data_IF_064312445156
#
_entry.id   IF_064312445156
#
_cell.length_a   1.000
_cell.length_b   1.000
_cell.length_c   1.000
_cell.angle_alpha   90.00
_cell.angle_beta   90.00
_cell.angle_gamma   90.00
#
_symmetry.space_group_name_H-M   'P 1'
#
loop_
_entity.id
_entity.type
_entity.pdbx_description
1 polymer ?
#
# COMPACT_ATOMS: atom_id res chain seq x y z
N UNK A 1 -21.14 0.70 29.31
CA UNK A 1 -22.05 0.29 28.21
C UNK A 1 -21.57 -0.61 27.66
N UNK A 2 -22.95 -1.75 27.70
CA UNK A 2 -22.55 -3.19 27.22
C UNK A 2 -22.64 -2.89 25.66
N UNK A 3 -22.02 -4.25 25.16
CA UNK A 3 -22.31 -4.99 23.74
C UNK A 3 -23.59 -5.18 23.55
N UNK A 4 -23.65 -5.72 22.32
CA UNK A 4 -25.01 -6.81 22.08
C UNK A 4 -24.78 -8.12 22.56
N UNK A 5 -24.29 -8.64 23.27
CA UNK A 5 -23.55 -9.69 23.95
C UNK A 5 -23.09 -9.62 25.42
N UNK A 6 -23.57 -8.26 25.88
CA UNK A 6 -23.00 -8.03 27.66
C UNK A 6 -22.11 -7.83 27.87
N UNK A 7 -20.97 -7.80 27.18
CA UNK A 7 -20.02 -7.31 27.62
C UNK A 7 -19.55 -5.91 27.80
N UNK A 8 -18.95 -5.57 28.80
CA UNK A 8 -18.68 -3.91 29.28
C UNK A 8 -17.41 -3.59 28.01
N UNK A 9 -18.17 -2.23 27.36
CA UNK A 9 -16.95 -1.71 26.34
C UNK A 9 -16.66 -0.68 27.36
N UNK A 10 -15.03 -1.05 27.69
CA UNK A 10 -13.75 -0.16 28.00
C UNK A 10 -13.06 0.52 26.97
N UNK A 11 -14.23 1.79 27.22
CA UNK A 11 -13.24 3.44 26.48
C UNK A 11 -12.06 3.51 26.56
N UNK A 12 -10.91 2.86 25.98
CA UNK A 12 -9.51 3.27 25.99
C UNK A 12 -9.54 4.65 25.74
N UNK A 13 -9.34 5.84 26.98
CA UNK A 13 -8.77 6.93 26.52
C UNK A 13 -7.80 7.44 25.64
N UNK A 14 -8.24 8.32 24.13
CA UNK A 14 -7.22 8.34 23.59
C UNK A 14 -5.84 9.23 24.14
N UNK A 15 -4.79 8.28 23.67
CA UNK A 15 -3.83 8.74 24.41
C UNK A 15 -2.60 8.73 23.17
N UNK A 16 -1.87 10.13 22.33
CA UNK A 16 -1.27 10.27 21.31
C UNK A 16 0.57 8.66 21.41
N UNK A 17 -0.03 7.84 20.99
CA UNK A 17 0.97 7.27 20.75
C UNK A 17 0.52 6.03 19.86
N UNK A 18 -0.21 6.47 18.70
CA UNK A 18 -0.49 5.55 17.50
C UNK A 18 0.63 5.44 16.77
N UNK A 19 1.31 6.44 16.86
CA UNK A 19 2.40 6.05 15.70
C UNK A 19 3.20 4.46 15.68
N UNK A 20 3.64 4.70 16.80
CA UNK A 20 4.42 2.91 17.13
C UNK A 20 3.62 2.06 17.53
N UNK A 21 2.62 1.80 17.23
CA UNK A 21 1.70 0.63 17.70
C UNK A 21 1.57 -0.47 15.96
N UNK A 22 1.71 0.57 14.63
CA UNK A 22 1.57 -0.27 13.73
C UNK A 22 2.88 -0.98 12.97
N UNK A 23 4.22 -0.82 13.66
CA UNK A 23 4.95 -1.83 13.84
C UNK A 23 5.36 -2.85 13.49
N UNK A 24 4.30 -3.58 14.50
CA UNK A 24 4.30 -4.96 15.12
C UNK A 24 2.98 -6.07 14.93
N UNK A 25 3.19 -6.46 13.68
CA UNK A 25 2.00 -8.18 13.52
C UNK A 25 2.59 -8.38 11.65
N UNK A 26 3.62 -9.23 11.71
CA UNK A 26 3.19 -10.41 11.15
C UNK A 26 3.66 -11.77 11.88
N UNK A 27 3.54 -12.72 11.83
CA UNK A 27 3.60 -13.89 12.83
C UNK A 27 4.49 -14.63 12.05
N UNK A 28 5.66 -14.61 12.77
CA UNK A 28 6.56 -15.50 11.69
C UNK A 28 8.00 -14.91 12.99
N UNK A 29 8.13 -16.31 13.65
CA UNK A 29 9.53 -16.91 14.43
C UNK A 29 10.65 -15.44 14.66
N UNK A 30 10.74 -15.66 15.49
CA UNK A 30 12.35 -14.80 16.22
C UNK A 30 13.24 -14.41 15.58
N UNK A 31 13.75 -12.98 14.67
CA UNK A 31 14.99 -13.26 13.61
C UNK A 31 14.40 -11.70 13.34
N UNK A 32 14.76 -10.37 13.77
CA UNK A 32 14.93 -9.11 13.18
C UNK A 32 13.86 -8.76 12.57
N UNK A 33 13.28 -8.17 13.36
CA UNK A 33 12.19 -7.48 12.55
C UNK A 33 12.46 -6.36 12.33
N UNK A 34 12.81 -6.05 11.02
CA UNK A 34 12.67 -4.53 10.52
C UNK A 34 11.72 -3.92 10.89
N UNK A 35 12.20 -2.90 12.01
CA UNK A 35 10.58 -1.50 12.48
C UNK A 35 10.31 -1.12 11.55
N UNK A 36 9.85 -1.46 10.15
CA UNK A 36 10.07 -0.42 9.05
C UNK A 36 8.73 -1.09 7.77
N UNK A 37 8.45 -2.59 8.24
CA UNK A 37 8.01 -3.10 7.11
C UNK A 37 7.89 -2.85 5.88
N UNK A 38 9.21 -2.66 5.21
CA UNK A 38 10.09 -2.43 3.80
C UNK A 38 9.83 -3.21 3.08
N UNK A 39 8.77 -3.56 2.01
CA UNK A 39 9.25 -4.76 1.20
C UNK A 39 9.33 -4.14 -0.35
N UNK A 40 10.29 -4.13 -1.22
CA UNK A 40 10.27 -3.67 -2.21
C UNK A 40 9.44 -4.70 -3.35
N UNK A 41 8.47 -3.90 -4.37
CA UNK A 41 7.51 -4.56 -5.31
C UNK A 41 8.62 -4.88 -6.49
N UNK A 42 8.76 -6.38 -6.87
CA UNK A 42 9.15 -6.38 -8.03
C UNK A 42 8.78 -5.41 -9.24
N UNK A 43 10.16 -5.33 -9.91
CA UNK A 43 10.08 -4.28 -11.04
C UNK A 43 8.74 -4.89 -12.27
N UNK A 44 8.99 -5.73 -12.46
CA UNK A 44 8.17 -6.98 -13.20
C UNK A 44 6.38 -6.58 -13.09
N UNK A 45 5.87 -6.68 -11.61
CA UNK A 45 4.50 -6.34 -11.16
C UNK A 45 4.14 -5.10 -11.50
N UNK A 46 5.18 -4.12 -11.91
CA UNK A 46 4.74 -2.42 -12.14
C UNK A 46 4.71 -2.18 -14.18
N UNK A 47 5.64 -3.06 -14.67
CA UNK A 47 5.60 -3.72 -16.12
C UNK A 47 4.11 -4.25 -16.56
N UNK A 48 3.80 -5.30 -15.60
CA UNK A 48 2.87 -5.80 -16.06
C UNK A 48 1.70 -5.11 -15.58
N UNK A 49 1.34 -3.97 -14.44
CA UNK A 49 0.40 -3.55 -14.67
C UNK A 49 -0.11 -2.35 -15.66
N UNK A 50 1.54 -2.03 -15.99
CA UNK A 50 1.25 -0.54 -16.82
C UNK A 50 1.21 -1.03 -18.38
N UNK A 51 1.29 -2.19 -18.65
CA UNK A 51 0.34 -3.11 -19.95
C UNK A 51 -1.00 -2.98 -19.50
N UNK A 52 -1.32 -3.05 -18.86
CA UNK A 52 -2.70 -3.43 -18.55
C UNK A 52 -4.19 -2.30 -17.96
N UNK A 53 -3.33 -1.10 -17.76
CA UNK A 53 -3.97 -0.01 -17.45
C UNK A 53 -3.15 1.26 -17.62
N UNK A 54 -3.78 2.41 -17.93
CA UNK A 54 -3.03 3.73 -17.99
C UNK A 54 -2.95 4.63 -17.12
N UNK A 55 -2.48 5.22 -16.57
CA UNK A 55 -2.00 6.78 -15.86
C UNK A 55 -1.74 7.80 -16.21
N UNK A 56 -2.68 9.08 -15.23
CA UNK A 56 -1.90 10.04 -15.71
C UNK A 56 -0.56 10.45 -15.91
N UNK A 57 0.12 11.44 -16.72
CA UNK A 57 1.37 12.05 -16.73
C UNK A 57 2.47 11.69 -15.21
N UNK A 58 1.47 12.55 -14.36
CA UNK A 58 2.37 12.61 -12.73
C UNK A 58 1.11 11.96 -11.88
N UNK A 59 2.32 10.49 -10.99
CA UNK A 59 1.82 9.73 -10.14
C UNK A 59 2.79 10.57 -8.94
N UNK A 60 1.67 9.80 -8.01
CA UNK A 60 2.39 10.13 -6.70
C UNK A 60 2.35 8.46 -6.02
N UNK A 61 3.95 8.03 -5.27
CA UNK A 61 3.83 7.12 -4.93
C UNK A 61 4.43 7.77 -3.30
N UNK A 62 3.69 7.26 -2.48
CA UNK A 62 3.18 8.00 -0.97
C UNK A 62 4.20 6.75 0.05
N UNK A 63 4.79 5.80 -0.80
CA UNK A 63 5.55 4.77 -0.09
C UNK A 63 6.80 4.05 -0.90
N UNK A 64 7.78 5.14 -1.17
CA UNK A 64 8.46 5.13 -2.31
C UNK A 64 9.92 4.07 -1.88
N UNK A 65 9.90 3.99 -0.67
CA UNK A 65 10.96 2.79 -0.20
C UNK A 65 12.21 3.24 -1.04
N UNK A 66 13.13 2.61 -1.23
CA UNK A 66 14.01 2.62 -2.56
C UNK A 66 14.09 2.98 -3.69
N UNK A 67 12.93 3.09 -3.99
CA UNK A 67 12.13 3.46 -5.24
C UNK A 67 11.93 2.05 -6.64
N UNK A 68 11.67 1.34 -5.91
CA UNK A 68 11.57 0.45 -6.92
C UNK A 68 10.76 0.35 -7.89
N UNK A 69 9.19 0.96 -8.00
CA UNK A 69 7.86 1.21 -8.35
C UNK A 69 8.04 2.34 -9.15
N UNK A 70 9.18 3.06 -8.21
CA UNK A 70 9.60 4.72 -8.73
C UNK A 70 10.04 5.13 -10.44
N UNK A 71 11.50 4.23 -10.39
CA UNK A 71 11.88 4.16 -11.20
C UNK A 71 11.03 3.39 -12.68
N UNK A 72 10.47 2.28 -12.27
CA UNK A 72 9.35 1.89 -13.66
C UNK A 72 8.64 3.16 -14.13
N UNK A 73 8.12 3.21 -13.49
CA UNK A 73 7.45 4.33 -13.40
C UNK A 73 8.01 6.01 -14.40
N UNK A 74 9.17 5.95 -14.40
CA UNK A 74 9.88 7.18 -14.85
C UNK A 74 10.70 6.91 -16.30
N UNK A 75 10.96 5.16 -15.96
CA UNK A 75 11.22 4.43 -17.37
C UNK A 75 10.23 4.70 -18.36
N UNK A 76 8.94 4.77 -17.90
CA UNK A 76 8.01 4.17 -19.04
C UNK A 76 6.99 5.91 -19.48
N UNK A 77 8.10 7.14 -18.87
CA UNK A 77 7.94 8.09 -18.99
C UNK A 77 7.29 9.38 -18.03
N UNK A 78 6.73 8.15 -17.01
CA UNK A 78 5.75 8.84 -15.90
C UNK A 78 6.81 9.82 -15.24
N UNK A 79 5.91 11.03 -14.64
CA UNK A 79 6.77 11.95 -13.69
C UNK A 79 6.38 11.41 -12.21
N UNK A 80 7.40 11.21 -10.89
CA UNK A 80 6.84 10.31 -10.24
C UNK A 80 7.20 11.42 -8.86
N UNK A 81 6.13 11.58 -7.95
CA UNK A 81 6.10 12.41 -6.94
C UNK A 81 6.60 11.57 -6.00
N UNK A 82 7.44 11.26 -4.91
CA UNK A 82 7.99 10.29 -4.72
C UNK A 82 7.81 10.64 -3.24
N UNK A 83 7.23 9.96 -2.29
CA UNK A 83 7.25 10.31 -1.02
C UNK A 83 7.40 8.67 0.11
N UNK A 84 7.79 9.35 1.07
CA UNK A 84 7.88 8.19 2.70
C UNK A 84 7.93 8.87 3.50
N UNK A 85 7.53 7.95 4.61
CA UNK A 85 7.82 8.93 5.93
C UNK A 85 8.84 8.62 6.78
N UNK A 86 10.07 7.81 5.96
CA UNK A 86 11.52 7.63 6.19
C UNK A 86 12.49 7.75 5.05
N UNK A 87 13.20 8.41 5.11
CA UNK A 87 14.34 8.81 4.03
C UNK A 87 15.33 7.48 3.94
N UNK A 88 14.69 6.51 3.26
CA UNK A 88 15.26 5.60 2.76
C UNK A 88 16.74 5.41 1.60
N UNK A 89 16.76 6.74 1.25
CA UNK A 89 18.16 7.17 0.05
C UNK A 89 17.62 6.95 -1.28
N UNK A 90 16.63 6.97 -1.45
CA UNK A 90 15.74 7.38 -2.83
C UNK A 90 15.79 8.95 -2.97
N UNK A 91 16.36 9.12 -4.48
CA UNK A 91 16.65 10.26 -4.68
C UNK A 91 15.60 11.32 -5.18
N UNK A 92 15.43 12.71 -4.40
CA UNK A 92 13.89 12.98 -4.13
C UNK A 92 13.16 12.97 -3.70
N UNK A 93 13.20 11.99 -2.47
CA UNK A 93 12.22 11.72 -2.00
C UNK A 93 11.58 12.77 -0.90
N UNK A 94 10.25 12.96 -1.02
CA UNK A 94 9.64 14.12 0.21
C UNK A 94 9.27 13.18 1.22
N UNK A 95 9.90 13.61 2.58
CA UNK A 95 9.84 13.13 3.63
C UNK A 95 8.25 13.46 4.33
N UNK A 96 7.32 12.85 4.26
CA UNK A 96 6.29 12.87 4.55
C UNK A 96 4.99 11.58 5.08
N UNK A 97 4.14 11.71 6.19
CA UNK A 97 3.25 11.00 6.21
C UNK A 97 2.02 11.32 5.12
N UNK A 98 2.22 10.30 4.27
CA UNK A 98 1.18 10.34 3.70
C UNK A 98 -0.57 10.26 3.82
N UNK A 99 -0.84 9.61 5.64
CA UNK A 99 -1.54 9.87 5.99
C UNK A 99 -2.30 11.26 6.31
N UNK A 100 -1.40 12.35 6.33
CA UNK A 100 -1.90 13.45 6.65
C UNK A 100 -2.04 14.29 5.69
N UNK A 101 -1.97 13.98 4.47
CA UNK A 101 -2.12 14.91 3.60
C UNK A 101 -3.52 15.16 2.92
N UNK A 102 -4.44 15.86 2.68
CA UNK A 102 -5.09 16.47 2.72
C UNK A 102 -6.46 16.24 1.66
N UNK A 103 -5.67 16.67 0.47
CA UNK A 103 -6.16 16.23 -0.91
C UNK A 103 -5.14 15.40 -1.73
N UNK A 104 -5.41 15.06 -3.32
CA UNK A 104 -4.57 14.84 -3.91
C UNK A 104 -5.14 14.72 -5.79
N UNK A 105 -4.38 15.26 -5.92
CA UNK A 105 -4.68 14.90 -8.25
C UNK A 105 -4.18 14.09 -8.64
N UNK A 106 -3.25 13.71 -8.28
CA UNK A 106 -2.90 12.88 -9.42
C UNK A 106 -2.93 11.20 -8.73
N UNK A 107 -2.59 10.34 -9.99
CA UNK A 107 -2.98 8.91 -10.00
C UNK A 107 -2.24 8.58 -8.62
N UNK A 108 -2.18 7.73 -7.73
CA UNK A 108 -1.76 6.51 -6.93
C UNK A 108 -1.07 5.61 -7.76
N UNK A 109 0.10 4.85 -7.62
CA UNK A 109 0.71 3.62 -7.24
C UNK A 109 1.32 3.47 -6.41
N UNK A 110 1.16 2.58 -5.52
CA UNK A 110 1.76 1.87 -4.01
C UNK A 110 1.76 0.69 -4.13
N UNK A 111 3.05 0.67 -2.89
CA UNK A 111 2.67 -0.63 -1.94
C UNK A 111 2.98 -0.35 -1.09
N UNK A 112 1.74 0.15 -0.28
CA UNK A 112 1.82 0.15 1.21
C UNK A 112 2.04 -0.68 2.55
N UNK A 113 2.68 -0.41 3.42
CA UNK A 113 3.08 -1.14 4.64
C UNK A 113 1.87 -2.05 4.81
N UNK A 114 1.64 -3.28 5.08
CA UNK A 114 1.01 -4.55 4.85
C UNK A 114 -0.05 -4.27 6.35
N UNK A 115 0.78 -4.16 7.38
CA UNK A 115 -0.42 -3.91 8.24
C UNK A 115 -1.41 -2.58 8.50
N UNK A 116 -0.99 -1.47 7.48
CA UNK A 116 -1.69 -0.67 7.48
C UNK A 116 -2.24 -0.64 6.21
N UNK A 117 -2.60 -1.86 5.39
CA UNK A 117 -2.73 -1.26 3.85
C UNK A 117 -4.65 -0.74 3.83
N UNK A 118 -4.92 -0.85 4.80
CA UNK A 118 -6.88 -0.73 4.60
C UNK A 118 -6.76 0.73 4.99
N UNK A 119 -5.77 1.40 6.17
CA UNK A 119 -5.81 2.94 6.15
C UNK A 119 -5.49 3.43 5.42
N UNK A 120 -4.27 2.75 4.49
CA UNK A 120 -3.80 3.74 3.27
C UNK A 120 -4.33 3.57 2.23
N UNK A 121 -5.06 2.70 1.68
CA UNK A 121 -6.56 2.53 0.71
C UNK A 121 -7.66 3.34 0.94
N UNK A 122 -7.90 3.07 2.23
CA UNK A 122 -8.98 4.56 2.73
C UNK A 122 -8.82 5.82 2.27
N UNK A 123 -7.62 6.29 3.04
CA UNK A 123 -6.93 7.49 2.95
C UNK A 123 -7.02 8.44 1.70
N UNK A 124 -6.17 7.11 0.25
CA UNK A 124 -5.89 7.04 -0.59
C UNK A 124 -7.13 8.01 -1.84
N UNK A 125 -8.54 7.15 -1.13
CA UNK A 125 -9.69 7.24 -2.00
C UNK A 125 -10.04 8.39 -1.62
N UNK A 126 -10.25 8.83 -0.29
CA UNK A 126 -10.82 9.82 -0.14
C UNK A 126 -10.45 11.15 -0.05
N UNK A 127 -9.17 11.36 0.08
CA UNK A 127 -8.37 12.59 -1.25
C UNK A 127 -8.13 12.81 -1.87
N UNK A 128 -8.51 11.48 -2.89
CA UNK A 128 -8.67 11.80 -4.29
C UNK A 128 -9.78 11.89 -5.02
N UNK A 129 -9.91 12.58 -5.85
CA UNK A 129 -11.64 13.00 -6.57
C UNK A 129 -11.76 12.50 -7.94
N UNK A 130 -12.74 12.57 -8.55
CA UNK A 130 -13.42 12.28 -9.14
C UNK A 130 -12.13 11.88 -10.45
N UNK A 131 -12.20 11.02 -11.28
CA UNK A 131 -11.25 10.17 -12.19
C UNK A 131 -9.44 10.52 -11.58
N UNK A 132 -9.48 10.40 -10.43
CA UNK A 132 -7.72 10.02 -9.95
C UNK A 132 -8.00 8.77 -10.16
N UNK A 133 -7.19 7.55 -10.22
CA UNK A 133 -6.66 6.03 -10.10
C UNK A 133 -6.11 5.76 -9.07
N UNK A 134 -5.85 4.93 -8.33
CA UNK A 134 -5.61 4.62 -7.21
C UNK A 134 -5.58 3.00 -7.45
N UNK A 135 -4.19 2.21 -7.46
CA UNK A 135 -3.71 1.19 -7.58
C UNK A 135 -2.49 0.67 -6.47
N UNK A 136 -2.84 -0.63 -5.50
CA UNK A 136 -2.48 -0.77 -4.40
C UNK A 136 -1.71 -2.39 -4.88
N UNK A 137 -0.59 -2.18 -4.46
CA UNK A 137 0.20 -3.96 -4.49
C UNK A 137 0.03 -4.54 -3.07
N UNK A 138 -1.12 -5.40 -3.22
CA UNK A 138 -1.60 -6.10 -1.94
C UNK A 138 -1.31 -7.27 -2.08
N UNK A 139 -1.27 -8.18 -0.63
CA UNK A 139 -2.00 -9.36 -0.64
C UNK A 139 -3.39 -9.80 -1.21
N UNK A 140 -3.46 -11.10 -2.02
CA UNK A 140 -4.64 -11.42 -2.18
C UNK A 140 -5.74 -11.73 -1.02
N UNK A 141 -5.05 -11.90 0.23
CA UNK A 141 -5.61 -12.01 1.53
C UNK A 141 -6.46 -10.46 1.68
N UNK A 142 -6.24 -9.77 1.68
CA UNK A 142 -6.47 -8.39 1.51
C UNK A 142 -8.48 -8.51 1.33
N UNK A 143 -8.64 -9.17 0.44
CA UNK A 143 -10.08 -9.54 0.26
C UNK A 143 -10.57 -10.46 1.54
N UNK A 144 -10.11 -11.03 1.79
CA UNK A 144 -10.79 -11.22 3.08
C UNK A 144 -11.39 -10.91 4.55
N UNK A 145 -12.08 -11.21 5.49
CA UNK A 145 -12.42 -10.68 6.61
C UNK A 145 -13.64 -10.29 6.77
N UNK A 146 -14.62 -10.22 7.52
CA UNK A 146 -15.64 -9.20 7.93
C UNK A 146 -15.52 -7.57 7.93
N UNK A 147 -14.37 -7.13 8.33
CA UNK A 147 -13.94 -5.87 8.54
C UNK A 147 -13.83 -5.36 7.31
N UNK A 148 -13.33 -6.02 5.72
CA UNK A 148 -13.20 -5.89 4.47
C UNK A 148 -13.78 -5.85 3.51
N UNK A 149 -15.23 -6.35 3.95
CA UNK A 149 -16.88 -6.36 3.72
C UNK A 149 -17.15 -4.91 3.54
N UNK A 150 -16.95 -4.29 4.94
CA UNK A 150 -17.25 -3.04 5.04
C UNK A 150 -16.62 -1.89 4.14
N UNK A 151 -15.56 -2.25 4.14
CA UNK A 151 -14.37 -1.39 3.20
C UNK A 151 -15.19 -1.44 1.50
N UNK A 152 -15.36 -2.44 1.22
CA UNK A 152 -15.77 -2.52 -0.57
C UNK A 152 -16.95 -2.40 -0.82
N UNK A 153 -17.49 -2.41 0.18
CA UNK A 153 -18.81 -1.63 -0.06
C UNK A 153 -19.24 -0.02 -0.27
N UNK A 154 -18.05 0.58 0.75
CA UNK A 154 -17.52 1.88 0.85
C UNK A 154 -16.90 2.27 -0.78
N UNK A 155 -15.64 1.22 -0.91
CA UNK A 155 -15.38 1.72 -1.95
C UNK A 155 -15.04 0.52 -2.92
N UNK A 156 -15.89 -0.02 -3.91
CA UNK A 156 -16.06 -0.83 -5.00
C UNK A 156 -14.24 -1.16 -5.49
N UNK A 157 -13.88 -1.99 -6.00
CA UNK A 157 -13.12 -2.01 -6.49
C UNK A 157 -13.04 -2.08 -7.81
N UNK A 158 -12.27 -0.96 -8.63
CA UNK A 158 -12.62 -1.55 -10.20
C UNK A 158 -12.37 -2.66 -11.23
N UNK A 159 -10.77 -2.66 -10.72
CA UNK A 159 -10.36 -3.88 -11.36
C UNK A 159 -9.53 -4.29 -10.44
N UNK A 160 -9.04 -5.70 -10.16
CA UNK A 160 -8.26 -6.82 -9.38
C UNK A 160 -7.51 -7.46 -11.06
N UNK A 161 -5.65 -6.74 -10.52
CA UNK A 161 -4.92 -8.13 -11.64
C UNK A 161 -4.32 -8.53 -10.84
N UNK A 162 -5.00 -9.77 -10.99
CA UNK A 162 -3.98 -11.09 -10.41
C UNK A 162 -2.88 -11.47 -11.38
N UNK A 163 -1.61 -12.17 -11.14
CA UNK A 163 -1.00 -12.71 -11.86
C UNK A 163 -0.97 -14.33 -12.12
N UNK A 164 -0.47 -14.42 -13.24
CA UNK A 164 -0.77 -16.11 -13.58
C UNK A 164 0.85 -16.73 -13.19
N UNK A 165 1.79 -15.61 -12.33
CA UNK A 165 3.26 -16.20 -11.88
C UNK A 165 3.20 -15.30 -10.60
N UNK A 166 3.77 -15.85 -9.48
CA UNK A 166 4.33 -15.60 -8.48
C UNK A 166 5.40 -14.23 -8.27
N UNK A 167 4.73 -12.97 -8.21
CA UNK A 167 5.61 -12.10 -7.93
C UNK A 167 6.11 -12.06 -6.39
N UNK A 168 7.77 -11.43 -6.77
CA UNK A 168 8.18 -11.29 -5.21
C UNK A 168 7.77 -9.88 -4.68
N UNK A 169 8.21 -10.41 -3.49
CA UNK A 169 7.84 -8.70 -2.49
C UNK A 169 9.64 -9.24 -1.80
N UNK A 170 10.42 -8.49 -1.76
CA UNK A 170 11.64 -8.42 -1.44
C UNK A 170 12.38 -7.66 -0.15
N UNK A 171 12.40 -8.53 0.80
CA UNK A 171 12.86 -7.68 2.09
C UNK A 171 14.32 -6.67 1.94
N UNK A 172 14.45 -5.47 1.73
CA UNK A 172 15.46 -4.59 1.05
C UNK A 172 15.78 -4.47 -0.33
N UNK A 173 14.36 -5.30 -1.33
CA UNK A 173 15.11 -5.42 -2.35
C UNK A 173 16.07 -6.45 -2.74
N UNK A 174 16.42 -7.14 -2.16
CA UNK A 174 17.17 -8.08 -2.18
C UNK A 174 16.23 -9.75 -3.04
N UNK A 175 15.91 -9.41 -4.31
CA UNK A 175 15.25 -10.45 -4.77
C UNK A 175 15.64 -11.86 -4.59
N UNK A 176 16.93 -11.51 -5.34
CA UNK A 176 17.75 -13.24 -5.94
C UNK A 176 18.18 -13.86 -4.39
N UNK A 177 17.37 -13.58 -3.31
CA UNK A 177 17.41 -14.59 -2.11
C UNK A 177 15.89 -14.80 -1.97
N UNK A 178 15.06 -14.67 -1.93
CA UNK A 178 13.58 -14.96 -2.21
C UNK A 178 12.97 -15.52 -3.84
N UNK A 179 13.11 -16.90 -4.24
CA UNK A 179 13.11 -17.88 -5.14
C UNK A 179 11.85 -18.06 -5.12
N UNK A 180 11.15 -18.24 -3.69
CA UNK A 180 9.50 -18.74 -3.76
C UNK A 180 8.35 -17.75 -2.76
N UNK A 181 7.89 -17.13 -2.93
CA UNK A 181 7.01 -16.57 -2.04
C UNK A 181 5.70 -17.10 -2.17
N UNK A 182 5.01 -17.98 -0.59
CA UNK A 182 3.78 -18.61 -0.62
C UNK A 182 2.67 -17.46 -0.45
N UNK A 183 3.29 -16.22 -0.76
CA UNK A 183 2.08 -15.01 -0.28
C UNK A 183 1.70 -15.11 -1.83
N UNK A 184 0.43 -14.62 -2.62
CA UNK A 184 -0.38 -14.46 -3.61
C UNK A 184 -0.63 -12.81 -3.31
N UNK A 185 -0.06 -11.79 -5.04
CA UNK A 185 0.18 -10.61 -4.48
C UNK A 185 -0.95 -9.88 -5.92
N UNK A 186 -1.44 -9.07 -5.85
CA UNK A 186 -2.27 -8.72 -7.43
C UNK A 186 -2.35 -7.17 -6.88
N UNK A 187 -2.85 -6.25 -8.08
CA UNK A 187 -2.89 -5.12 -8.05
C UNK A 187 -4.27 -4.48 -8.33
N UNK A 188 -5.04 -4.16 -7.05
CA UNK A 188 -6.21 -3.70 -6.89
C UNK A 188 -6.16 -1.80 -7.15
N UNK A 189 -7.38 -1.90 -8.29
CA UNK A 189 -7.51 -0.72 -8.92
C UNK A 189 -8.42 -0.03 -8.49
N UNK A 190 -9.13 1.06 -7.93
CA UNK A 190 -9.98 1.69 -7.90
C UNK A 190 -10.20 2.92 -8.68
N UNK A 191 -10.91 3.19 -9.11
CA UNK A 191 -11.73 4.66 -9.84
C UNK A 191 -12.51 5.74 -9.25
N UNK A 192 -12.22 6.58 -8.28
CA UNK A 192 -12.56 7.49 -7.36
C UNK A 192 -14.19 8.11 -8.19
N UNK A 193 -15.28 7.98 -8.19
CA UNK A 193 -16.43 8.32 -8.52
C UNK A 193 -16.85 9.89 -7.32
#
# INVERSE_FOLDING_TARGET
MLDLFGNEIIERAAGSNKIFTCLAASNHSGGDRQSEDYYATEPKAVQELLAVESFSDTILEPCVGGGHIAEVLKQNGHKVIAQDIIDRGYPGTIIRDFLTQLVNYNDIISNPPYVMAREFCEHALDISPEGVKVAMFLKLTFLESQERKAFFQKYPIKYLYVFSKRMNCAKNGEFEKYHSNAVAYGWFVWHPA
#
